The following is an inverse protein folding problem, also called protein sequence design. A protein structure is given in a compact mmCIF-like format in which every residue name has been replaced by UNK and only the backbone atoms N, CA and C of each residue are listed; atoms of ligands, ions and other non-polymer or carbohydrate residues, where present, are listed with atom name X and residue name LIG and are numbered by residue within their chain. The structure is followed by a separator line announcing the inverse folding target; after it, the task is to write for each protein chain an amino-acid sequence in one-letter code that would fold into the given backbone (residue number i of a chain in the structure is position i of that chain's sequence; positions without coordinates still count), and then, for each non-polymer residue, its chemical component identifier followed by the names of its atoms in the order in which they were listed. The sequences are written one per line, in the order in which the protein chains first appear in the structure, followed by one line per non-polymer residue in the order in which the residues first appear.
data_IF_842990167978
#
_entry.id   IF_842990167978
#
_cell.length_a   1.000
_cell.length_b   1.000
_cell.length_c   1.000
_cell.angle_alpha   90.00
_cell.angle_beta   90.00
_cell.angle_gamma   90.00
#
_symmetry.space_group_name_H-M   'P 1'
#
loop_
_entity.id
_entity.type
_entity.pdbx_description
1 polymer ?
#
# COMPACT_ATOMS: atom_id res chain seq x y z
N UNK A 1 22.32 14.97 -18.19
CA UNK A 1 20.75 14.91 -18.01
C UNK A 1 20.68 13.93 -17.97
N UNK A 2 19.91 13.14 -17.32
CA UNK A 2 19.56 12.09 -16.92
C UNK A 2 18.07 11.96 -17.27
N UNK A 3 17.50 11.61 -18.42
CA UNK A 3 16.29 10.66 -18.90
C UNK A 3 16.18 9.95 -18.48
N UNK A 4 14.40 10.14 -17.37
CA UNK A 4 14.11 9.40 -16.84
C UNK A 4 13.00 8.32 -17.81
N UNK A 5 13.40 7.21 -17.94
CA UNK A 5 12.39 6.22 -19.10
C UNK A 5 11.49 5.49 -18.20
N UNK A 6 9.94 6.55 -18.31
CA UNK A 6 9.11 5.59 -17.95
C UNK A 6 9.19 4.17 -17.64
N UNK A 7 9.19 3.15 -17.19
CA UNK A 7 8.74 1.53 -16.98
C UNK A 7 6.98 2.17 -17.73
N UNK A 8 6.63 1.13 -18.76
CA UNK A 8 5.34 0.70 -18.58
C UNK A 8 4.94 0.26 -17.58
N UNK A 9 3.71 0.55 -16.83
CA UNK A 9 3.16 0.30 -15.60
C UNK A 9 2.41 -1.15 -16.61
N UNK A 10 2.60 -2.54 -15.92
CA UNK A 10 2.32 -3.76 -15.82
C UNK A 10 1.24 -3.96 -14.53
N UNK A 11 0.19 -3.96 -14.78
CA UNK A 11 -0.71 -4.58 -13.93
C UNK A 11 -0.72 -6.04 -13.80
N UNK A 12 -0.89 -7.02 -12.86
CA UNK A 12 -1.15 -8.13 -12.69
C UNK A 12 -2.26 -8.65 -13.81
N UNK A 13 -1.81 -9.07 -14.83
CA UNK A 13 -3.00 -10.18 -16.12
C UNK A 13 -3.64 -10.81 -15.47
N UNK A 14 -3.29 -12.14 -14.58
CA UNK A 14 -4.19 -12.97 -14.50
C UNK A 14 -5.30 -13.08 -13.58
N UNK A 15 -5.87 -14.11 -13.31
CA UNK A 15 -7.34 -14.43 -12.42
C UNK A 15 -7.05 -15.41 -11.86
N UNK A 16 -7.08 -14.80 -10.56
CA UNK A 16 -6.45 -16.23 -9.35
C UNK A 16 -7.76 -16.46 -8.80
N UNK A 17 -9.05 -15.31 -8.62
CA UNK A 17 -10.03 -15.80 -8.26
C UNK A 17 -11.08 -14.46 -8.61
N UNK A 18 -11.90 -13.68 -7.99
CA UNK A 18 -13.09 -12.73 -8.30
C UNK A 18 -12.79 -11.69 -7.67
N UNK A 19 -13.15 -10.86 -9.18
CA UNK A 19 -12.75 -8.97 -9.20
C UNK A 19 -14.26 -8.34 -8.75
N UNK A 20 -13.71 -8.10 -7.59
CA UNK A 20 -14.71 -7.14 -7.05
C UNK A 20 -14.87 -5.60 -8.19
N UNK A 21 -16.21 -5.17 -8.14
CA UNK A 21 -16.38 -3.91 -9.13
C UNK A 21 -15.75 -2.64 -8.70
N UNK A 22 -14.94 -1.70 -9.14
CA UNK A 22 -15.16 -0.56 -8.87
C UNK A 22 -16.06 0.56 -8.36
N UNK A 23 -16.32 0.44 -7.46
CA UNK A 23 -17.25 0.78 -6.25
C UNK A 23 -16.61 2.70 -6.03
N UNK A 24 -14.90 2.83 -6.04
CA UNK A 24 -14.77 4.24 -5.83
C UNK A 24 -14.97 4.70 -6.71
N UNK A 25 -14.55 4.79 -8.12
CA UNK A 25 -14.68 5.07 -9.04
C UNK A 25 -13.92 6.66 -9.27
N UNK A 26 -12.57 6.74 -8.91
CA UNK A 26 -11.85 7.84 -8.53
C UNK A 26 -12.39 8.69 -7.58
N UNK A 27 -13.45 8.32 -7.03
CA UNK A 27 -14.39 9.53 -5.50
C UNK A 27 -13.23 9.11 -4.52
N UNK A 28 -11.82 9.47 -4.38
CA UNK A 28 -10.87 9.40 -3.43
C UNK A 28 -11.09 10.65 -2.06
N UNK A 29 -11.55 11.64 -2.12
CA UNK A 29 -11.94 12.80 -1.06
C UNK A 29 -13.07 12.01 -0.63
N UNK A 30 -12.76 12.01 0.75
CA UNK A 30 -14.06 11.92 1.60
C UNK A 30 -13.66 12.34 2.61
N UNK A 31 -14.54 12.79 3.51
CA UNK A 31 -14.28 13.88 5.00
C UNK A 31 -14.95 12.95 5.85
N UNK A 32 -15.23 11.76 5.42
CA UNK A 32 -15.20 10.91 6.91
C UNK A 32 -14.17 10.14 7.21
N UNK A 33 -13.43 9.82 8.61
CA UNK A 33 -12.39 9.20 8.71
C UNK A 33 -13.00 7.74 8.96
N UNK A 34 -11.75 6.58 8.04
CA UNK A 34 -12.01 5.54 8.16
C UNK A 34 -12.55 4.63 7.61
N UNK A 35 -13.66 5.73 6.48
CA UNK A 35 -14.53 5.04 5.63
C UNK A 35 -14.20 4.26 4.61
N UNK A 36 -13.69 4.87 3.93
CA UNK A 36 -12.43 4.53 2.43
C UNK A 36 -10.99 4.36 2.67
N UNK A 37 -11.02 3.32 2.45
CA UNK A 37 -9.68 2.79 2.62
C UNK A 37 -8.57 2.25 1.38
N UNK A 38 -7.84 2.29 1.04
CA UNK A 38 -7.00 2.35 -0.27
C UNK A 38 -5.46 1.29 0.31
N UNK A 39 -5.03 0.30 -0.62
CA UNK A 39 -4.02 -0.81 -0.34
C UNK A 39 -3.63 -0.65 -1.58
N UNK A 40 -2.36 -1.25 -1.62
CA UNK A 40 -1.70 -1.80 -2.70
C UNK A 40 -0.23 -2.59 -2.47
N UNK A 41 0.47 -2.93 -3.30
CA UNK A 41 1.93 -3.45 -3.20
C UNK A 41 3.08 -3.03 -3.77
N UNK A 42 4.04 -2.34 -2.66
CA UNK A 42 4.97 -2.18 -4.23
C UNK A 42 6.15 -2.38 -3.50
N UNK A 43 7.49 -2.76 -4.38
CA UNK A 43 9.11 -3.70 -4.16
C UNK A 43 10.03 -2.71 -4.13
N UNK A 44 10.82 -3.31 -3.39
CA UNK A 44 12.27 -2.40 -3.16
C UNK A 44 13.29 -3.73 -3.47
N UNK A 45 14.18 -3.04 -4.09
CA UNK A 45 15.27 -4.27 -4.12
C UNK A 45 16.53 -3.19 -3.42
N UNK A 46 17.56 -4.48 -2.73
CA UNK A 46 18.51 -4.62 -1.71
C UNK A 46 19.51 -5.42 -1.86
N UNK A 47 20.67 -5.31 -1.80
CA UNK A 47 21.95 -6.90 -2.34
C UNK A 47 22.45 -6.80 -0.54
N UNK A 48 22.81 -8.32 -1.07
CA UNK A 48 23.60 -8.90 0.24
C UNK A 48 25.05 -9.11 -0.57
N UNK A 49 26.00 -8.92 -0.17
CA UNK A 49 27.72 -9.15 -0.32
C UNK A 49 28.18 -10.79 0.15
N UNK A 50 29.10 -11.11 -0.23
CA UNK A 50 29.04 -12.93 -0.12
C UNK A 50 30.56 -12.35 0.18
N UNK A 51 31.14 -13.56 0.77
CA UNK A 51 32.48 -13.40 1.24
C UNK A 51 33.66 -12.92 0.00
N UNK A 52 33.03 -13.83 -1.29
CA UNK A 52 33.86 -13.35 -1.74
C UNK A 52 33.67 -12.24 -3.06
N UNK A 53 33.02 -11.23 -2.39
CA UNK A 53 32.69 -10.05 -2.89
C UNK A 53 31.62 -9.86 -3.94
N UNK A 54 31.28 -10.98 -4.11
CA UNK A 54 29.53 -11.13 -4.72
C UNK A 54 28.28 -10.17 -4.62
N UNK A 55 27.83 -9.75 -5.38
CA UNK A 55 26.80 -9.12 -4.80
C UNK A 55 25.44 -10.14 -5.29
N UNK A 56 24.34 -10.26 -4.62
CA UNK A 56 23.26 -10.97 -4.74
C UNK A 56 22.20 -9.67 -4.34
N UNK A 57 21.08 -9.29 -5.81
CA UNK A 57 19.70 -8.84 -5.71
C UNK A 57 18.81 -9.92 -4.40
N UNK A 58 18.36 -8.82 -3.66
CA UNK A 58 16.80 -9.66 -3.25
C UNK A 58 15.86 -8.21 -3.09
N UNK A 59 14.39 -9.07 -3.00
CA UNK A 59 13.54 -7.76 -2.84
C UNK A 59 12.19 -8.04 -1.50
N UNK A 60 12.10 -6.40 -1.30
CA UNK A 60 11.39 -6.57 -0.03
C UNK A 60 10.13 -5.79 -0.64
N UNK A 61 8.92 -6.22 0.09
CA UNK A 61 7.44 -6.11 -0.26
C UNK A 61 7.13 -5.50 0.86
N UNK A 62 6.23 -4.12 0.68
CA UNK A 62 5.32 -3.53 1.32
C UNK A 62 3.97 -3.02 0.79
N UNK A 63 3.16 -3.30 1.90
CA UNK A 63 1.90 -3.47 1.77
C UNK A 63 0.98 -2.76 2.67
N UNK A 64 0.92 -1.52 2.27
CA UNK A 64 0.64 -0.63 3.10
C UNK A 64 -0.64 0.05 3.28
N UNK A 65 -2.06 -0.18 4.27
CA UNK A 65 -3.31 0.24 4.00
C UNK A 65 -3.67 1.77 4.83
N UNK A 66 -4.33 2.96 3.57
CA UNK A 66 -4.51 3.92 3.67
C UNK A 66 -5.05 4.57 3.40
N UNK A 67 -5.86 5.84 4.80
CA UNK A 67 -7.46 6.13 5.13
C UNK A 67 -7.06 7.23 3.80
N UNK A 68 -7.89 7.27 3.27
CA UNK A 68 -8.60 8.40 2.17
C UNK A 68 -8.87 10.00 2.64
N UNK A 69 -9.07 9.76 3.86
CA UNK A 69 -9.36 10.62 4.28
C UNK A 69 -8.49 11.58 4.34
N UNK A 70 -7.24 11.49 4.88
CA UNK A 70 -6.66 12.29 5.89
C UNK A 70 -5.10 11.36 4.81
N UNK A 71 -4.84 10.58 4.35
CA UNK A 71 -4.21 9.27 3.71
C UNK A 71 -2.78 9.14 4.80
N UNK A 72 -3.10 9.08 5.83
CA UNK A 72 -2.91 7.88 7.43
C UNK A 72 -2.23 6.61 6.46
N UNK A 73 -1.27 6.03 7.08
CA UNK A 73 -1.16 5.08 6.48
C UNK A 73 -1.60 4.05 8.55
N UNK A 74 -2.59 3.42 7.93
CA UNK A 74 -3.15 2.95 9.46
C UNK A 74 -2.40 1.56 9.48
N UNK A 75 -2.05 0.54 8.76
CA UNK A 75 -1.30 -0.57 8.84
C UNK A 75 -0.09 -0.83 7.90
N UNK A 76 0.02 -1.98 8.14
CA UNK A 76 1.50 -1.82 6.34
C UNK A 76 1.96 -3.31 7.12
N UNK A 77 2.05 -4.12 5.95
CA UNK A 77 3.32 -5.48 5.97
C UNK A 77 4.58 -4.95 5.13
N UNK A 78 5.71 -5.78 5.95
CA UNK A 78 6.43 -6.01 5.03
C UNK A 78 7.45 -7.09 5.27
N UNK A 79 7.73 -7.62 3.59
CA UNK A 79 8.08 -9.37 4.00
C UNK A 79 9.10 -8.95 2.83
N UNK A 80 9.75 -10.31 2.69
CA UNK A 80 11.38 -10.57 1.88
C UNK A 80 10.37 -11.44 0.55
N UNK A 81 9.38 -11.76 0.54
CA UNK A 81 8.31 -12.38 -0.56
C UNK A 81 6.69 -11.92 -0.80
N UNK A 82 6.36 -11.99 -1.66
CA UNK A 82 5.07 -11.96 -1.66
C UNK A 82 4.12 -12.57 -1.48
N UNK A 83 3.18 -12.42 0.41
CA UNK A 83 2.57 -13.20 0.99
C UNK A 83 1.69 -12.84 1.87
N UNK A 84 0.51 -14.04 1.28
CA UNK A 84 -1.14 -13.61 1.53
C UNK A 84 -0.83 -13.15 3.19
N UNK A 85 -0.18 -13.94 3.93
CA UNK A 85 -0.15 -13.54 5.57
C UNK A 85 -0.04 -12.07 5.45
N UNK A 86 0.88 -11.80 5.29
CA UNK A 86 1.51 -10.50 5.14
C UNK A 86 0.32 -9.45 4.79
N UNK A 87 -0.48 -10.08 3.83
CA UNK A 87 -1.22 -8.97 3.46
C UNK A 87 -2.87 -9.00 4.36
N UNK A 88 -2.87 -10.67 5.03
CA UNK A 88 -4.20 -10.51 5.75
C UNK A 88 -3.43 -10.19 7.19
N UNK A 89 -2.39 -10.00 7.75
CA UNK A 89 -2.30 -9.35 8.71
C UNK A 89 -2.55 -7.76 9.03
N UNK A 90 -2.12 -7.02 8.07
CA UNK A 90 -2.44 -5.49 7.63
C UNK A 90 -3.71 -5.79 7.68
N UNK A 91 -4.49 -6.34 6.57
CA UNK A 91 -6.36 -5.74 6.77
C UNK A 91 -6.47 -6.69 7.84
N UNK A 92 -6.51 -7.48 8.85
CA UNK A 92 -7.02 -7.54 10.00
C UNK A 92 -6.36 -6.28 11.00
N UNK A 93 -5.83 -5.90 10.87
CA UNK A 93 -5.54 -4.73 11.73
C UNK A 93 -6.40 -3.28 11.29
N UNK A 94 -6.36 -3.42 10.20
CA UNK A 94 -7.18 -1.96 9.69
C UNK A 94 -8.12 -2.34 9.37
N UNK A 95 -8.51 -3.37 9.61
CA UNK A 95 -10.16 -3.64 10.17
C UNK A 95 -10.61 -3.30 11.53
N UNK A 96 -10.23 -3.50 12.53
CA UNK A 96 -10.08 -3.12 13.68
C UNK A 96 -9.57 -1.92 14.00
N UNK A 97 -8.61 -1.26 13.41
CA UNK A 97 -8.86 0.48 13.82
C UNK A 97 -9.61 1.45 13.21
N UNK A 98 -10.51 0.62 11.83
CA UNK A 98 -11.48 1.61 11.38
C UNK A 98 -12.93 0.93 11.92
N UNK A 99 -13.00 0.36 12.63
CA UNK A 99 -14.29 -0.44 13.23
C UNK A 99 -15.05 0.78 14.04
N UNK A 100 -14.68 1.69 14.33
CA UNK A 100 -15.35 3.20 14.85
C UNK A 100 -15.81 3.65 13.68
N UNK A 101 -15.79 3.89 12.42
CA UNK A 101 -16.48 4.34 11.46
C UNK A 101 -18.03 4.31 11.52
N UNK A 102 -18.73 5.18 11.46
CA UNK A 102 -20.29 5.13 11.72
C UNK A 102 -21.03 4.47 10.61
N UNK A 103 -20.58 4.55 9.43
CA UNK A 103 -20.84 4.42 8.48
C UNK A 103 -20.69 2.84 7.32
N UNK A 104 -21.25 2.63 6.50
CA UNK A 104 -20.34 1.22 5.73
C UNK A 104 -19.00 1.84 5.71
N UNK A 105 -18.15 0.97 5.21
CA UNK A 105 -16.50 1.00 4.83
C UNK A 105 -16.34 0.20 3.52
N UNK A 106 -15.43 0.93 2.72
CA UNK A 106 -14.91 0.40 1.43
C UNK A 106 -13.63 0.37 1.32
N UNK A 107 -13.28 -0.86 1.29
CA UNK A 107 -11.53 -1.06 1.11
C UNK A 107 -11.61 -1.45 -0.46
N UNK A 108 -10.23 -0.53 -0.91
CA UNK A 108 -10.56 -0.26 -2.49
C UNK A 108 -8.88 -0.82 -3.14
N UNK A 109 -8.43 -1.73 -3.88
CA UNK A 109 -7.40 -2.11 -4.10
C UNK A 109 -7.35 -1.78 -6.08
N UNK A 110 -5.83 -3.01 -6.67
CA UNK A 110 -5.70 -2.88 -7.85
C UNK A 110 -6.72 -4.75 -7.79
N UNK A 111 -6.47 -5.41 -9.07
CA UNK A 111 -6.40 -6.38 -9.23
C UNK A 111 -5.52 -7.53 -8.72
N UNK A 112 -4.88 -7.18 -7.95
CA UNK A 112 -3.74 -8.23 -7.89
C UNK A 112 -4.13 -9.01 -7.25
N UNK A 113 -3.60 -10.60 -7.34
CA UNK A 113 -3.83 -11.59 -6.69
C UNK A 113 -4.08 -11.73 -5.18
N UNK A 114 -3.48 -11.52 -3.95
CA UNK A 114 -3.55 -11.17 -2.87
C UNK A 114 -5.40 -10.63 -2.68
N UNK A 115 -5.79 -9.52 -3.24
CA UNK A 115 -6.90 -8.96 -3.04
C UNK A 115 -8.10 -9.83 -4.15
N UNK A 116 -7.58 -11.04 -5.06
CA UNK A 116 -8.97 -11.77 -5.49
C UNK A 116 -8.90 -12.92 -4.45
N UNK A 117 -8.32 -13.15 -3.61
CA UNK A 117 -8.36 -14.51 -2.79
C UNK A 117 -9.46 -14.37 -1.92
N UNK A 118 -10.57 -15.43 -2.09
CA UNK A 118 -11.41 -15.85 -1.29
C UNK A 118 -11.04 -15.57 0.03
N UNK A 119 -10.25 -15.85 0.85
CA UNK A 119 -10.21 -15.73 2.56
C UNK A 119 -10.24 -13.80 2.09
N UNK A 120 -9.22 -12.79 1.27
CA UNK A 120 -9.59 -11.24 1.53
C UNK A 120 -11.02 -11.57 1.50
N UNK A 121 -11.26 -11.45 -0.23
CA UNK A 121 -13.07 -11.27 -0.03
C UNK A 121 -13.52 -11.25 1.27
N UNK A 122 -13.91 -12.96 1.69
CA UNK A 122 -14.39 -13.12 2.91
C UNK A 122 -14.31 -12.47 4.34
N UNK A 123 -13.12 -12.32 4.81
CA UNK A 123 -12.88 -11.39 5.90
C UNK A 123 -13.88 -10.07 5.39
N UNK A 124 -13.35 -9.24 4.32
CA UNK A 124 -14.36 -7.99 4.19
C UNK A 124 -16.19 -8.45 4.37
N UNK A 125 -16.21 -9.71 3.58
CA UNK A 125 -17.78 -9.65 3.95
C UNK A 125 -18.24 -10.10 4.75
N UNK A 126 -17.63 -10.70 6.23
CA UNK A 126 -17.95 -10.79 7.40
C UNK A 126 -18.13 -9.68 8.11
N UNK A 127 -17.30 -8.22 7.77
CA UNK A 127 -17.30 -7.26 8.25
C UNK A 127 -18.26 -6.20 7.71
N UNK A 128 -19.02 -6.48 7.09
CA UNK A 128 -19.89 -6.08 5.93
C UNK A 128 -19.10 -4.90 4.94
N UNK A 129 -17.71 -4.86 5.17
CA UNK A 129 -17.33 -3.89 3.92
C UNK A 129 -17.24 -4.04 2.68
N UNK A 130 -17.58 -3.09 1.54
CA UNK A 130 -16.97 -2.77 0.19
C UNK A 130 -15.99 -3.49 0.10
N UNK A 131 -15.64 -4.47 -1.07
CA UNK A 131 -14.58 -4.69 -1.52
C UNK A 131 -14.70 -3.80 -3.05
N UNK A 132 -13.90 -2.85 -3.16
CA UNK A 132 -13.57 -2.06 -4.89
C UNK A 132 -12.36 -2.88 -5.39
N UNK A 133 -12.53 -2.74 -6.84
CA UNK A 133 -11.16 -2.83 -7.20
C UNK A 133 -10.84 -2.06 -8.30
N UNK A 134 -9.81 -1.45 -8.60
CA UNK A 134 -9.64 -0.77 -10.03
C UNK A 134 -9.78 -1.65 -10.81
N UNK A 135 -10.02 -0.74 -12.29
CA UNK A 135 -10.26 -1.36 -13.70
C UNK A 135 -8.89 -2.06 -13.77
N UNK A 136 -9.02 -3.24 -14.74
CA UNK A 136 -7.43 -3.72 -15.10
C UNK A 136 -6.78 -2.76 -16.07
N UNK A 137 -5.52 -2.73 -15.48
CA UNK A 137 -4.78 -1.61 -16.46
C UNK A 137 -4.63 -0.55 -16.27
N UNK A 138 -5.68 0.20 -15.02
CA UNK A 138 -5.74 2.02 -15.21
C UNK A 138 -4.79 1.49 -13.59
N UNK A 139 -4.16 2.52 -13.79
CA UNK A 139 -3.33 3.27 -12.53
C UNK A 139 -4.11 4.08 -12.11
N UNK A 140 -4.53 5.48 -13.01
CA UNK A 140 -5.18 6.74 -12.48
C UNK A 140 -6.41 6.19 -11.59
N UNK A 141 -7.30 5.20 -11.45
CA UNK A 141 -8.02 3.92 -10.08
C UNK A 141 -7.47 3.79 -8.81
N UNK A 142 -6.10 3.77 -8.52
CA UNK A 142 -5.48 3.79 -7.36
C UNK A 142 -3.83 4.99 -7.18
N UNK A 143 -4.17 6.11 -7.54
CA UNK A 143 -3.33 7.27 -7.58
C UNK A 143 -2.94 7.72 -6.43
N UNK A 144 -3.67 8.16 -5.24
CA UNK A 144 -3.54 8.39 -3.63
C UNK A 144 -2.44 7.60 -3.88
N UNK A 145 -2.24 5.94 -3.64
CA UNK A 145 -1.22 5.15 -3.04
C UNK A 145 0.17 5.47 -4.09
N UNK A 146 -0.20 5.51 -5.18
CA UNK A 146 1.03 5.97 -6.41
C UNK A 146 1.86 7.21 -5.60
N UNK A 147 0.99 8.23 -5.24
CA UNK A 147 1.25 9.27 -4.79
C UNK A 147 2.07 9.27 -3.68
N UNK A 148 1.83 8.53 -2.78
CA UNK A 148 2.34 7.55 -1.71
C UNK A 148 3.85 6.92 -1.64
N UNK A 149 3.50 6.41 -2.44
CA UNK A 149 4.94 5.45 -3.19
C UNK A 149 5.55 6.16 -3.66
N UNK A 150 5.71 7.23 -4.60
CA UNK A 150 6.54 8.23 -5.42
C UNK A 150 7.02 8.77 -4.16
N UNK A 151 6.44 9.57 -2.71
CA UNK A 151 6.95 9.77 -1.86
C UNK A 151 7.64 9.15 -1.40
N UNK A 152 7.55 8.29 -0.64
CA UNK A 152 8.62 7.24 -0.27
C UNK A 152 9.50 6.74 -0.98
N UNK A 153 9.40 6.54 -2.31
CA UNK A 153 10.92 6.33 -2.99
C UNK A 153 11.82 7.54 -3.44
N UNK A 154 11.48 8.67 -3.80
CA UNK A 154 12.06 9.55 -3.58
C UNK A 154 13.25 10.01 -2.20
N UNK A 155 12.15 9.67 -1.55
CA UNK A 155 13.09 10.20 -0.10
C UNK A 155 14.29 9.42 0.79
N UNK A 156 13.82 7.91 0.44
CA UNK A 156 14.56 6.69 1.36
C UNK A 156 15.04 5.76 -0.15
N UNK A 157 14.88 6.03 -1.18
CA UNK A 157 15.19 5.27 -1.99
C UNK A 157 15.64 4.98 -3.76
N UNK A 158 15.59 5.90 -4.21
CA UNK A 158 16.08 6.51 -5.03
C UNK A 158 17.42 6.94 -5.04
N UNK A 159 18.61 6.93 -5.45
CA UNK A 159 19.64 7.35 -5.11
C UNK A 159 20.46 6.98 -4.10
N UNK A 160 19.85 5.78 -3.28
CA UNK A 160 20.52 5.02 -2.06
C UNK A 160 20.36 3.49 -2.35
N UNK A 161 21.96 2.60 -2.08
CA UNK A 161 21.91 1.20 -1.75
C UNK A 161 22.05 0.85 -0.65
N UNK A 162 20.67 0.09 -0.83
CA UNK A 162 20.95 -0.50 0.54
C UNK A 162 21.78 -2.40 0.92
N UNK A 163 22.20 -2.56 1.61
CA UNK A 163 22.88 -3.83 1.81
C UNK A 163 22.44 -4.72 2.60
N UNK A 164 21.04 -4.71 3.17
CA UNK A 164 20.33 -5.60 4.36
C UNK A 164 18.60 -5.12 4.36
N UNK A 165 17.90 -6.55 4.65
CA UNK A 165 16.48 -6.34 4.65
C UNK A 165 16.31 -5.57 5.73
N UNK A 166 17.05 -5.17 6.92
CA UNK A 166 16.74 -4.98 8.21
C UNK A 166 16.68 -3.31 8.14
N UNK A 167 18.21 -3.42 7.37
CA UNK A 167 18.41 -1.67 6.78
C UNK A 167 16.98 -0.72 6.40
N UNK A 168 17.02 -1.36 5.17
CA UNK A 168 15.84 -1.18 3.89
C UNK A 168 14.53 -1.17 5.19
N UNK A 169 13.90 -2.46 5.76
CA UNK A 169 12.80 -1.89 6.52
C UNK A 169 12.86 -0.97 7.75
N UNK A 170 13.81 -0.67 8.27
CA UNK A 170 14.14 0.40 9.37
C UNK A 170 13.77 1.66 8.61
N UNK A 171 14.28 1.78 7.47
CA UNK A 171 14.06 3.19 7.11
C UNK A 171 13.00 3.16 6.38
N UNK A 172 11.82 2.32 5.76
CA UNK A 172 10.58 2.15 5.58
C UNK A 172 9.57 2.75 6.97
N UNK A 173 10.26 2.07 7.66
CA UNK A 173 8.84 2.26 9.00
C UNK A 173 9.72 3.79 9.64
N UNK A 174 10.11 3.93 9.66
CA UNK A 174 11.02 5.36 10.12
C UNK A 174 9.99 6.60 9.07
N UNK A 175 9.81 5.87 7.86
CA UNK A 175 9.50 7.34 7.03
C UNK A 175 7.83 6.93 7.37
N UNK A 176 7.23 6.31 7.02
CA UNK A 176 5.97 6.07 7.70
C UNK A 176 5.42 6.55 8.74
N UNK A 177 6.33 6.65 10.29
CA UNK A 177 6.05 6.98 11.17
C UNK A 177 6.08 8.48 10.79
N UNK A 178 7.17 8.98 10.25
CA UNK A 178 7.61 10.93 9.96
C UNK A 178 6.30 11.22 9.25
N UNK A 179 6.11 10.27 7.90
CA UNK A 179 5.20 10.63 7.02
C UNK A 179 3.53 10.79 7.82
N UNK A 180 3.18 9.88 9.04
CA UNK A 180 2.18 10.12 9.77
C UNK A 180 2.26 11.52 10.82
N UNK A 181 3.05 11.38 11.05
CA UNK A 181 3.63 12.65 12.41
C UNK A 181 3.20 13.94 11.42
N UNK A 182 3.61 14.43 10.29
CA UNK A 182 3.32 15.09 9.86
C UNK A 182 2.09 15.46 9.25
N UNK A 183 1.53 14.45 8.86
CA UNK A 183 -0.26 14.89 8.47
C UNK A 183 -0.85 15.66 9.60
N UNK A 184 -0.49 14.56 10.70
CA UNK A 184 -1.44 15.10 12.41
C UNK A 184 -1.07 16.40 12.26
N UNK A 185 0.06 16.83 12.15
CA UNK A 185 0.47 18.46 12.76
C UNK A 185 0.09 19.17 11.87
N UNK A 186 -0.52 18.90 10.49
CA UNK A 186 -0.91 19.81 9.77
C UNK A 186 -2.40 19.80 9.30
N UNK A 187 -3.21 18.53 10.04
CA UNK A 187 -4.92 18.84 10.48
C UNK A 187 -4.69 19.39 11.89
N UNK A 188 -4.01 19.53 12.99
CA UNK A 188 -4.29 20.31 14.36
C UNK A 188 -4.00 21.79 13.45
N UNK A 189 -3.26 22.40 12.90
CA UNK A 189 -3.11 23.60 12.01
C UNK A 189 -4.24 23.89 11.39
N UNK A 190 -5.18 23.00 10.82
CA UNK A 190 -6.25 23.87 10.09
C UNK A 190 -7.47 23.56 10.91
N UNK A 191 -7.46 23.78 12.01
CA UNK A 191 -8.74 23.46 12.90
C UNK A 191 -8.30 24.67 13.48
N UNK A 192 -7.28 25.81 13.83
CA UNK A 192 -7.11 27.08 14.13
C UNK A 192 -7.39 28.28 13.21
#
# INVERSE_FOLDING_TARGET
SYTRKSRKYSSYKGKVGTVAPNRIRRRFNTHIPHQKITTDTTEFKYYEVDEKGRMTMHKLYLDPFMDMCNGEILSYGIDKKPSAKNVMDALNETIEITADCPYRRTFHSDQGWAYQMKVYSHRLKEERIFQSMSRKGNCLDNSVMENFFGLLKQEIYYGVVYYSYEELKSEIERFIKYYNDCLLYTSDAADD
#
